data_IF_525383845811
#
_entry.id   IF_525383845811
#
_cell.length_a   1.000
_cell.length_b   1.000
_cell.length_c   1.000
_cell.angle_alpha   90.00
_cell.angle_beta   90.00
_cell.angle_gamma   90.00
#
_symmetry.space_group_name_H-M   'P 1'
#
loop_
_entity.id
_entity.type
_entity.pdbx_description
1 polymer ?
#
# COMPACT_ATOMS: atom_id res chain seq x y z
N UNK A 1 -9.41 42.53 -41.70
CA UNK A 1 -9.26 42.52 -41.17
C UNK A 1 -7.71 41.64 -41.25
N UNK A 2 -6.81 41.85 -40.75
CA UNK A 2 -5.47 41.70 -41.65
C UNK A 2 -5.14 40.62 -40.26
N UNK A 3 -4.43 39.10 -40.70
CA UNK A 3 -3.85 38.54 -39.63
C UNK A 3 -3.42 38.74 -38.76
N UNK A 4 -3.17 38.50 -36.86
CA UNK A 4 -2.21 38.97 -36.48
C UNK A 4 -0.50 38.70 -36.70
N UNK A 5 0.46 39.64 -36.45
CA UNK A 5 1.95 38.97 -36.77
C UNK A 5 2.38 37.99 -36.44
N UNK A 6 2.93 37.06 -36.81
CA UNK A 6 3.22 35.23 -36.05
C UNK A 6 4.48 36.04 -34.59
N UNK A 7 4.28 35.69 -33.34
CA UNK A 7 4.69 36.17 -32.43
C UNK A 7 5.67 35.72 -32.72
N UNK A 8 6.96 36.63 -32.22
CA UNK A 8 8.53 36.72 -32.09
C UNK A 8 9.33 35.34 -31.13
N UNK A 9 8.60 34.89 -30.16
CA UNK A 9 8.93 34.10 -29.50
C UNK A 9 8.53 32.73 -29.90
N UNK A 10 7.95 32.11 -30.79
CA UNK A 10 7.65 31.07 -31.13
C UNK A 10 8.55 30.14 -31.37
N UNK A 11 8.93 29.33 -30.77
CA UNK A 11 9.89 28.07 -31.72
C UNK A 11 9.92 27.90 -33.18
N UNK A 12 11.48 27.95 -33.79
CA UNK A 12 11.23 27.20 -34.92
C UNK A 12 10.81 25.61 -35.29
N UNK A 13 9.92 25.81 -36.28
CA UNK A 13 9.39 24.93 -36.52
C UNK A 13 10.11 23.36 -36.88
N UNK A 14 11.48 23.97 -37.30
CA UNK A 14 12.16 23.11 -37.36
C UNK A 14 13.22 22.33 -36.40
N UNK A 15 13.14 23.05 -35.52
CA UNK A 15 13.37 23.01 -34.06
C UNK A 15 12.71 22.09 -33.36
N UNK A 16 11.01 22.06 -33.41
CA UNK A 16 10.05 21.19 -33.00
C UNK A 16 9.96 20.08 -32.85
N UNK A 17 10.12 19.97 -34.46
CA UNK A 17 9.94 18.43 -35.09
C UNK A 17 11.04 17.41 -34.35
N UNK A 18 12.58 17.81 -34.56
CA UNK A 18 13.25 16.77 -33.67
C UNK A 18 12.94 16.67 -32.62
N UNK A 19 12.55 17.60 -31.68
CA UNK A 19 12.47 17.52 -30.01
C UNK A 19 10.96 16.67 -30.09
N UNK A 20 9.67 16.92 -30.43
CA UNK A 20 8.61 16.23 -30.94
C UNK A 20 8.55 14.48 -30.68
N UNK A 21 10.01 14.12 -32.04
CA UNK A 21 10.30 13.00 -32.10
C UNK A 21 10.87 12.26 -31.08
N UNK A 22 12.01 13.16 -30.39
CA UNK A 22 12.45 12.63 -29.11
C UNK A 22 11.79 12.02 -28.39
N UNK A 23 10.76 13.19 -27.23
CA UNK A 23 9.91 13.34 -26.85
C UNK A 23 8.70 11.58 -27.38
N UNK A 24 8.55 11.33 -28.13
CA UNK A 24 7.68 10.22 -28.76
C UNK A 24 8.20 9.42 -28.77
N UNK A 25 9.34 9.07 -28.61
CA UNK A 25 10.06 7.93 -28.70
C UNK A 25 10.63 7.32 -27.16
N UNK A 26 10.48 8.70 -26.06
CA UNK A 26 10.92 8.21 -24.73
C UNK A 26 9.36 7.58 -24.32
N UNK A 27 8.57 8.47 -24.46
CA UNK A 27 7.28 8.10 -24.21
C UNK A 27 6.63 6.49 -24.78
N UNK A 28 7.12 6.19 -25.63
CA UNK A 28 6.76 5.16 -26.33
C UNK A 28 7.85 3.64 -25.94
N UNK A 29 8.61 4.23 -25.31
CA UNK A 29 9.58 2.80 -25.03
C UNK A 29 8.77 2.72 -23.39
N UNK A 30 8.43 3.35 -22.87
CA UNK A 30 7.48 3.65 -21.74
C UNK A 30 6.36 2.20 -21.57
N UNK A 31 6.53 1.01 -20.93
CA UNK A 31 5.99 -0.04 -20.75
C UNK A 31 3.88 0.80 -19.74
N UNK A 32 4.70 1.77 -19.40
CA UNK A 32 3.06 2.31 -18.88
C UNK A 32 2.29 2.61 -19.60
N UNK A 33 1.15 2.63 -19.68
CA UNK A 33 -0.13 3.12 -20.52
C UNK A 33 0.00 4.84 -20.26
N UNK A 34 0.11 5.71 -21.55
CA UNK A 34 0.68 7.34 -21.22
C UNK A 34 -0.28 8.06 -22.68
N UNK A 35 -1.33 8.62 -22.39
CA UNK A 35 -1.91 9.45 -22.97
C UNK A 35 -2.40 10.80 -22.86
N UNK A 36 -3.31 11.68 -23.72
CA UNK A 36 -3.42 12.92 -23.70
C UNK A 36 -4.83 12.71 -24.02
N UNK A 37 -6.06 13.46 -23.50
CA UNK A 37 -7.45 12.73 -23.32
C UNK A 37 -7.84 14.98 -23.65
N UNK A 38 -8.93 15.07 -24.00
CA UNK A 38 -9.59 16.31 -24.66
C UNK A 38 -10.85 16.28 -23.36
N UNK A 39 -11.84 17.21 -23.22
CA UNK A 39 -12.71 17.34 -22.25
C UNK A 39 -14.09 16.84 -22.66
N UNK A 40 -14.10 16.19 -24.25
CA UNK A 40 -15.06 15.43 -24.03
C UNK A 40 -14.66 14.26 -24.09
N UNK A 41 -13.45 13.54 -23.82
CA UNK A 41 -12.89 12.23 -23.83
C UNK A 41 -11.95 11.58 -25.45
N UNK A 42 -11.76 12.64 -26.19
CA UNK A 42 -11.51 12.37 -27.40
C UNK A 42 -9.80 12.12 -26.56
N UNK A 43 -9.52 10.91 -28.00
CA UNK A 43 -7.59 10.98 -27.34
C UNK A 43 -6.77 11.76 -28.52
N UNK A 44 -6.21 12.76 -27.85
CA UNK A 44 -5.23 13.54 -28.43
C UNK A 44 -3.76 12.78 -28.77
N UNK A 45 -3.48 11.80 -27.46
CA UNK A 45 -2.16 11.00 -27.46
C UNK A 45 -2.27 9.76 -26.89
N UNK A 46 -1.67 9.22 -28.15
CA UNK A 46 -1.73 7.60 -26.53
C UNK A 46 -0.03 7.54 -27.12
N UNK A 47 0.66 6.62 -26.34
CA UNK A 47 1.94 5.94 -26.61
C UNK A 47 1.57 4.57 -27.05
N UNK A 48 2.53 3.56 -27.51
CA UNK A 48 2.22 1.99 -27.35
C UNK A 48 1.52 1.05 -26.70
N UNK A 49 2.22 1.38 -25.32
CA UNK A 49 1.83 0.44 -23.91
C UNK A 49 0.24 0.50 -24.05
N UNK A 50 -0.33 1.59 -24.06
CA UNK A 50 -1.91 2.24 -23.95
C UNK A 50 -2.46 0.86 -25.46
N UNK A 51 -1.79 1.33 -26.39
CA UNK A 51 -2.69 0.81 -27.57
C UNK A 51 -2.48 -0.66 -28.06
N UNK A 52 -1.41 -1.48 -27.67
CA UNK A 52 -1.31 -2.82 -27.87
C UNK A 52 -1.95 -3.56 -27.16
N UNK A 53 -3.15 -3.59 -26.14
CA UNK A 53 -3.88 -3.90 -25.38
C UNK A 53 -5.01 -4.57 -26.40
N UNK A 54 -5.43 -3.21 -27.31
CA UNK A 54 -6.61 -3.17 -28.33
C UNK A 54 -6.33 -3.61 -29.50
N UNK A 55 -4.89 -4.16 -29.63
CA UNK A 55 -4.49 -4.63 -30.89
C UNK A 55 -4.27 -3.40 -32.30
N UNK A 56 -4.36 -2.22 -31.72
CA UNK A 56 -4.19 -1.33 -32.51
C UNK A 56 -2.77 -0.31 -32.64
N UNK A 57 -2.84 0.31 -33.90
CA UNK A 57 -1.41 1.18 -33.61
C UNK A 57 -2.09 2.65 -33.12
N UNK A 58 -1.32 3.42 -32.57
CA UNK A 58 -1.28 4.59 -31.15
C UNK A 58 -2.11 5.56 -32.23
N UNK A 59 -1.80 5.82 -33.90
CA UNK A 59 -2.12 6.41 -34.64
C UNK A 59 -4.08 6.10 -34.98
N UNK A 60 -4.22 4.94 -35.08
CA UNK A 60 -5.61 4.34 -35.12
C UNK A 60 -6.59 4.42 -33.63
N UNK A 61 -6.25 5.15 -33.00
CA UNK A 61 -6.95 5.62 -31.25
C UNK A 61 -6.52 6.45 -31.26
N UNK A 62 -5.58 7.56 -32.01
CA UNK A 62 -6.27 9.09 -31.85
C UNK A 62 -7.28 9.55 -32.79
N UNK A 63 -8.15 10.76 -31.74
CA UNK A 63 -9.05 11.21 -32.43
C UNK A 63 -10.51 9.93 -32.27
N UNK A 64 -10.18 8.76 -31.11
CA UNK A 64 -11.70 8.48 -30.90
C UNK A 64 -11.92 8.87 -30.07
N UNK A 65 -12.78 8.36 -29.10
CA UNK A 65 -13.70 8.59 -27.97
C UNK A 65 -13.31 7.70 -26.96
N UNK A 66 -13.27 7.80 -25.67
CA UNK A 66 -13.09 6.93 -24.59
C UNK A 66 -14.22 5.69 -24.59
N UNK A 67 -15.29 5.99 -25.20
CA UNK A 67 -16.79 5.34 -25.36
C UNK A 67 -16.38 4.70 -26.93
N UNK A 68 -15.51 5.24 -27.53
CA UNK A 68 -15.69 3.89 -29.07
C UNK A 68 -14.54 2.58 -29.15
N UNK A 69 -13.55 3.09 -27.60
CA UNK A 69 -12.70 1.83 -26.98
C UNK A 69 -13.33 1.17 -25.85
N UNK A 70 -13.98 1.47 -24.65
CA UNK A 70 -14.18 0.68 -23.97
C UNK A 70 -16.00 0.62 -23.89
N UNK A 71 -16.36 -0.75 -23.24
CA UNK A 71 -17.97 -0.83 -22.86
C UNK A 71 -18.54 0.61 -21.86
N UNK A 72 -20.08 0.46 -22.61
CA UNK A 72 -20.73 2.20 -21.53
C UNK A 72 -19.74 2.10 -20.21
N UNK A 73 -19.70 1.23 -19.24
CA UNK A 73 -19.85 1.37 -17.57
C UNK A 73 -18.34 1.57 -17.94
N UNK A 74 -17.48 0.83 -18.59
CA UNK A 74 -15.88 1.18 -17.91
C UNK A 74 -15.64 2.95 -18.83
N UNK A 75 -16.19 3.00 -19.74
CA UNK A 75 -16.06 4.50 -20.26
C UNK A 75 -16.52 5.18 -19.19
N UNK A 76 -17.82 4.97 -18.90
CA UNK A 76 -18.02 6.17 -17.95
C UNK A 76 -17.31 6.40 -16.58
N UNK A 77 -16.88 5.29 -16.29
CA UNK A 77 -15.67 5.60 -15.31
C UNK A 77 -14.71 6.20 -15.14
N UNK A 78 -13.84 6.41 -16.07
CA UNK A 78 -13.05 6.61 -17.14
C UNK A 78 -13.31 8.43 -16.95
N UNK A 79 -14.48 8.37 -17.75
CA UNK A 79 -15.18 10.08 -18.14
C UNK A 79 -15.07 10.68 -17.02
N UNK A 80 -15.87 10.10 -15.77
CA UNK A 80 -15.69 10.15 -14.52
C UNK A 80 -14.67 11.34 -13.70
N UNK A 81 -13.73 10.43 -14.15
CA UNK A 81 -12.28 11.01 -13.66
C UNK A 81 -11.96 12.41 -14.57
N UNK A 82 -12.22 11.79 -15.81
CA UNK A 82 -11.85 13.19 -16.59
C UNK A 82 -12.63 14.29 -16.65
N UNK A 83 -13.61 14.17 -16.21
CA UNK A 83 -14.56 15.65 -16.04
C UNK A 83 -14.11 16.09 -14.08
N UNK A 84 -13.99 15.18 -13.52
CA UNK A 84 -13.09 15.79 -12.34
C UNK A 84 -12.14 16.38 -12.30
N UNK A 85 -11.33 15.98 -13.26
CA UNK A 85 -9.63 16.67 -13.58
C UNK A 85 -10.31 17.68 -14.11
N UNK A 86 -11.06 18.11 -15.13
CA UNK A 86 -11.18 19.18 -15.71
C UNK A 86 -11.60 20.32 -15.26
N UNK A 87 -13.01 19.53 -13.90
CA UNK A 87 -13.30 20.43 -12.87
C UNK A 87 -12.51 21.54 -11.23
N UNK A 88 -11.93 20.03 -11.24
CA UNK A 88 -11.16 20.88 -10.56
C UNK A 88 -9.83 21.17 -10.38
N UNK A 89 -9.43 21.23 -12.08
CA UNK A 89 -7.97 22.10 -12.19
C UNK A 89 -6.68 21.01 -11.41
N UNK A 90 -7.16 19.93 -10.63
CA UNK A 90 -6.09 19.83 -9.92
C UNK A 90 -5.83 18.21 -10.29
N UNK A 91 -4.48 17.54 -9.78
CA UNK A 91 -4.16 15.88 -10.16
C UNK A 91 -4.83 15.00 -9.31
N UNK A 92 -5.81 14.25 -10.12
CA UNK A 92 -5.71 13.15 -9.42
C UNK A 92 -4.91 11.71 -9.48
N UNK A 93 -4.67 10.87 -8.20
CA UNK A 93 -4.11 9.42 -8.30
C UNK A 93 -5.37 8.72 -7.58
N UNK A 94 -5.57 7.30 -8.25
CA UNK A 94 -5.67 6.22 -7.72
C UNK A 94 -5.61 5.20 -8.05
N UNK A 95 -5.98 3.92 -7.13
CA UNK A 95 -5.66 2.53 -7.56
C UNK A 95 -6.31 2.16 -8.48
N UNK A 96 -6.01 1.37 -9.84
CA UNK A 96 -6.94 0.39 -10.50
C UNK A 96 -7.00 -0.90 -10.69
N UNK A 97 -7.76 -1.66 -9.70
CA UNK A 97 -7.08 -3.19 -10.30
C UNK A 97 -8.48 -3.82 -11.58
N UNK A 98 -7.38 -4.65 -12.28
CA UNK A 98 -7.62 -5.20 -13.69
C UNK A 98 -7.48 -6.66 -13.69
N UNK A 99 -8.90 -7.46 -13.03
CA UNK A 99 -8.84 -8.95 -13.46
C UNK A 99 -8.28 -9.16 -14.78
N UNK A 100 -7.34 -9.91 -14.75
CA UNK A 100 -6.69 -10.41 -16.05
C UNK A 100 -6.88 -11.94 -15.62
N UNK A 101 -7.00 -13.25 -16.53
CA UNK A 101 -6.90 -14.95 -16.75
C UNK A 101 -5.85 -14.69 -16.17
N UNK A 102 -4.71 -14.32 -15.77
CA UNK A 102 -3.18 -14.56 -15.36
C UNK A 102 -3.14 -14.23 -13.59
N UNK A 103 -4.36 -13.75 -13.56
CA UNK A 103 -4.22 -13.24 -11.84
C UNK A 103 -4.89 -11.03 -12.45
N UNK A 104 -4.95 -10.72 -11.17
CA UNK A 104 -4.89 -9.36 -10.82
C UNK A 104 -3.46 -8.72 -11.18
N UNK A 105 -3.82 -7.42 -11.76
CA UNK A 105 -2.96 -6.56 -12.41
C UNK A 105 -3.48 -5.51 -11.62
N UNK A 106 -2.57 -4.68 -10.92
CA UNK A 106 -2.26 -3.29 -10.19
C UNK A 106 -1.85 -2.25 -10.73
N UNK A 107 -2.73 -1.30 -10.87
CA UNK A 107 -2.16 0.10 -11.48
C UNK A 107 -2.60 1.00 -10.80
N UNK A 108 -1.18 2.04 -10.57
CA UNK A 108 -1.34 3.69 -9.93
C UNK A 108 -1.47 4.59 -11.12
N UNK A 109 -2.85 4.73 -10.93
CA UNK A 109 -3.27 5.82 -12.26
C UNK A 109 -3.06 7.41 -11.66
N UNK A 110 -2.32 8.23 -11.99
CA UNK A 110 -2.01 9.57 -12.08
C UNK A 110 -3.19 10.55 -13.55
N UNK A 111 -3.63 11.34 -13.30
CA UNK A 111 -4.24 12.26 -14.07
C UNK A 111 -4.11 13.65 -13.60
N UNK A 112 -3.07 14.13 -14.70
CA UNK A 112 -3.04 15.82 -14.52
C UNK A 112 -3.36 16.32 -15.50
N UNK A 113 -4.13 17.62 -14.81
CA UNK A 113 -4.44 18.74 -16.06
C UNK A 113 -3.75 19.50 -16.67
N UNK A 114 -3.41 20.04 -17.88
CA UNK A 114 -2.85 20.61 -18.36
C UNK A 114 -3.86 22.14 -19.02
N UNK A 115 -2.85 23.30 -18.44
CA UNK A 115 -3.81 24.53 -18.25
C UNK A 115 -3.60 25.30 -19.85
N UNK A 116 -4.30 25.76 -20.52
CA UNK A 116 -3.94 26.73 -21.33
C UNK A 116 -3.60 28.33 -20.97
N UNK A 117 -3.34 29.26 -21.68
CA UNK A 117 -2.99 30.78 -21.02
C UNK A 117 -3.87 31.16 -20.21
N UNK A 118 -5.12 30.99 -20.80
CA UNK A 118 -6.32 31.61 -19.98
C UNK A 118 -6.63 30.76 -18.62
N UNK A 119 -5.97 30.01 -18.08
CA UNK A 119 -5.83 28.47 -16.81
C UNK A 119 -6.65 28.06 -16.59
N UNK A 120 -7.81 28.03 -17.87
CA UNK A 120 -8.55 26.84 -18.17
C UNK A 120 -8.16 25.27 -18.52
N UNK A 121 -8.43 24.43 -17.85
CA UNK A 121 -7.73 23.30 -18.42
C UNK A 121 -8.14 22.46 -19.97
N UNK A 122 -7.04 22.61 -20.61
CA UNK A 122 -7.21 22.32 -22.11
C UNK A 122 -7.15 20.97 -22.27
N UNK A 123 -6.72 20.18 -21.36
CA UNK A 123 -6.31 18.20 -21.50
C UNK A 123 -6.01 17.62 -20.62
N UNK A 124 -6.19 16.81 -20.22
CA UNK A 124 -5.33 16.13 -19.17
C UNK A 124 -4.53 14.76 -19.97
N UNK A 125 -3.40 14.80 -19.17
CA UNK A 125 -2.34 13.92 -19.47
C UNK A 125 -2.58 12.54 -17.97
N UNK A 126 -2.86 11.52 -19.20
CA UNK A 126 -3.21 10.16 -17.77
C UNK A 126 -1.86 9.26 -18.25
N UNK A 127 -1.23 8.74 -17.19
CA UNK A 127 -0.38 7.57 -17.04
C UNK A 127 -0.79 6.47 -16.13
N UNK A 128 -0.76 5.26 -16.43
CA UNK A 128 -1.24 4.24 -16.05
C UNK A 128 -0.22 3.47 -14.97
N UNK A 129 0.36 3.32 -14.12
CA UNK A 129 2.03 2.57 -13.65
C UNK A 129 1.43 1.15 -13.15
N UNK A 130 2.07 0.15 -13.45
CA UNK A 130 2.04 -1.48 -13.10
C UNK A 130 2.68 -1.11 -11.69
N UNK A 131 2.05 -1.77 -11.07
CA UNK A 131 2.37 -2.08 -9.74
C UNK A 131 1.90 -3.12 -8.64
N UNK A 132 2.13 -3.99 -9.72
CA UNK A 132 1.64 -5.30 -9.53
C UNK A 132 2.50 -6.11 -8.19
N UNK A 133 4.26 -6.30 -9.30
CA UNK A 133 5.29 -6.28 -8.37
C UNK A 133 5.24 -6.14 -7.03
N UNK A 134 5.13 -4.69 -6.92
CA UNK A 134 5.08 -3.77 -5.43
C UNK A 134 3.67 -4.18 -4.41
N UNK A 135 3.15 -4.27 -4.98
CA UNK A 135 2.05 -5.03 -4.43
C UNK A 135 1.92 -6.13 -4.08
N UNK A 136 2.37 -7.08 -4.51
CA UNK A 136 2.78 -8.45 -4.41
C UNK A 136 3.86 -9.07 -3.20
N UNK A 137 5.33 -7.87 -3.63
CA UNK A 137 6.14 -8.07 -2.46
C UNK A 137 5.66 -7.33 -1.03
N UNK A 138 4.84 -6.43 -1.23
CA UNK A 138 4.62 -5.90 0.16
C UNK A 138 3.55 -6.81 0.78
N UNK A 139 2.75 -7.73 0.18
CA UNK A 139 1.69 -8.80 0.63
C UNK A 139 2.52 -9.67 1.04
N UNK A 140 3.61 -10.48 0.63
CA UNK A 140 4.61 -11.04 0.93
C UNK A 140 4.96 -10.79 2.41
N UNK A 141 5.36 -9.35 2.40
CA UNK A 141 6.08 -8.94 3.64
C UNK A 141 5.14 -8.85 4.63
N UNK A 142 3.86 -8.83 4.36
CA UNK A 142 2.96 -8.70 5.72
C UNK A 142 2.81 -9.57 6.08
N UNK A 143 2.22 -11.46 5.10
CA UNK A 143 2.27 -11.99 5.43
C UNK A 143 3.64 -12.58 6.30
N UNK A 144 4.87 -12.42 5.79
CA UNK A 144 5.64 -12.93 6.88
C UNK A 144 5.61 -12.79 7.89
N UNK A 145 5.61 -10.94 8.01
CA UNK A 145 5.85 -10.23 9.60
C UNK A 145 4.29 -11.01 10.22
N UNK A 146 2.89 -11.15 9.80
CA UNK A 146 2.47 -12.59 11.03
C UNK A 146 2.72 -13.65 11.03
N UNK A 147 3.33 -14.32 9.81
CA UNK A 147 3.79 -15.73 10.17
C UNK A 147 5.18 -15.23 11.26
N UNK A 148 5.84 -14.42 11.34
CA UNK A 148 7.09 -14.16 12.36
C UNK A 148 6.33 -14.06 13.84
N UNK A 149 5.44 -12.72 13.65
CA UNK A 149 4.67 -12.60 14.97
C UNK A 149 3.71 -14.08 15.43
N UNK A 150 3.39 -14.66 15.20
CA UNK A 150 2.46 -15.73 15.17
C UNK A 150 3.83 -16.68 15.81
N UNK A 151 4.21 -16.95 15.33
CA UNK A 151 5.91 -18.12 15.97
C UNK A 151 6.53 -17.57 17.30
N UNK A 152 6.69 -16.38 17.25
CA UNK A 152 7.24 -15.66 18.38
C UNK A 152 6.27 -15.90 19.55
N UNK A 153 4.72 -15.76 19.30
CA UNK A 153 3.72 -15.81 20.47
C UNK A 153 4.04 -17.42 20.94
N UNK A 154 4.36 -18.77 19.98
CA UNK A 154 3.91 -19.51 20.28
C UNK A 154 5.46 -19.99 21.36
N UNK A 155 6.44 -19.68 21.17
CA UNK A 155 7.63 -19.51 22.13
C UNK A 155 7.87 -19.03 23.23
N UNK A 156 6.72 -18.04 23.65
CA UNK A 156 6.73 -17.59 24.98
C UNK A 156 5.57 -18.82 25.56
N UNK A 157 4.99 -19.47 25.31
CA UNK A 157 4.09 -20.74 26.20
C UNK A 157 5.21 -21.50 27.10
N UNK A 158 4.96 -21.16 28.40
CA UNK A 158 5.41 -22.75 28.72
C UNK A 158 4.49 -23.77 28.32
N UNK A 159 4.78 -24.64 27.92
CA UNK A 159 4.68 -25.89 26.84
C UNK A 159 4.89 -27.60 27.65
N UNK A 160 5.00 -28.07 28.09
CA UNK A 160 5.31 -29.37 29.01
C UNK A 160 4.92 -29.90 29.74
N UNK A 161 5.60 -30.92 30.53
CA UNK A 161 6.24 -31.25 31.88
C UNK A 161 7.35 -30.76 32.22
N UNK A 162 7.21 -30.03 33.46
CA UNK A 162 8.22 -29.29 33.96
C UNK A 162 9.07 -30.24 34.91
N UNK A 163 10.50 -30.76 35.19
CA UNK A 163 10.98 -31.51 35.87
C UNK A 163 10.88 -31.00 37.26
N UNK A 164 10.41 -31.06 38.29
CA UNK A 164 10.56 -30.69 39.29
C UNK A 164 11.53 -31.40 40.77
N UNK A 165 11.72 -30.87 41.76
CA UNK A 165 12.05 -31.38 42.92
C UNK A 165 10.85 -31.96 43.62
N UNK A 166 10.90 -33.59 43.87
CA UNK A 166 9.75 -33.87 44.97
C UNK A 166 9.79 -33.52 46.15
N UNK A 167 10.73 -32.87 46.79
CA UNK A 167 11.01 -32.29 48.10
C UNK A 167 11.00 -30.90 48.17
N UNK A 168 11.58 -29.93 47.38
CA UNK A 168 11.51 -29.14 47.68
C UNK A 168 10.82 -27.68 46.77
N UNK A 169 10.20 -28.83 45.55
CA UNK A 169 9.56 -28.22 44.16
C UNK A 169 10.09 -27.03 43.41
N UNK A 170 11.22 -27.10 43.52
CA UNK A 170 12.20 -26.07 42.25
C UNK A 170 12.30 -26.85 41.13
N UNK A 171 12.10 -25.81 40.36
CA UNK A 171 12.49 -26.58 38.40
C UNK A 171 13.90 -26.47 38.25
N UNK A 172 13.80 -27.96 37.33
CA UNK A 172 15.39 -27.73 36.74
C UNK A 172 14.78 -27.41 35.48
N UNK A 173 15.81 -26.11 34.79
CA UNK A 173 15.57 -25.59 33.89
C UNK A 173 16.67 -27.11 32.74
N UNK A 174 16.79 -26.23 31.46
CA UNK A 174 17.51 -26.69 30.31
C UNK A 174 18.90 -26.85 29.99
N UNK A 175 19.41 -26.23 31.23
CA UNK A 175 20.85 -26.14 31.53
C UNK A 175 21.50 -27.17 33.04
N UNK A 176 20.10 -27.66 33.22
CA UNK A 176 20.62 -28.43 34.43
C UNK A 176 20.46 -28.27 35.82
N UNK A 177 20.47 -26.23 35.94
CA UNK A 177 19.96 -25.95 37.35
C UNK A 177 18.70 -26.39 38.02
N UNK A 178 18.75 -26.01 39.36
CA UNK A 178 17.64 -26.43 39.96
C UNK A 178 17.17 -24.46 40.34
N UNK A 179 15.86 -24.27 40.00
CA UNK A 179 15.83 -22.56 40.03
C UNK A 179 14.49 -22.66 40.99
N UNK A 180 13.89 -21.16 41.55
CA UNK A 180 12.76 -21.40 42.28
C UNK A 180 11.49 -21.52 40.88
N UNK A 181 10.59 -21.85 41.19
CA UNK A 181 9.23 -21.83 40.14
C UNK A 181 8.77 -20.71 39.85
N UNK A 182 8.99 -19.73 40.69
CA UNK A 182 8.30 -18.24 40.45
C UNK A 182 9.31 -17.49 39.67
N UNK A 183 10.31 -17.71 39.72
CA UNK A 183 11.79 -16.86 39.12
C UNK A 183 11.77 -17.69 37.40
N UNK A 184 11.11 -19.33 37.62
CA UNK A 184 11.29 -20.01 36.13
C UNK A 184 10.08 -19.87 35.19
N UNK A 185 9.06 -19.61 36.06
CA UNK A 185 7.90 -19.08 35.04
C UNK A 185 7.88 -17.82 34.23
N UNK A 186 8.32 -16.68 35.49
CA UNK A 186 8.42 -15.53 35.41
C UNK A 186 9.88 -15.24 34.01
N UNK A 187 10.66 -16.14 33.91
CA UNK A 187 11.26 -16.31 32.58
C UNK A 187 10.83 -16.39 31.28
N UNK A 188 10.06 -17.91 31.44
CA UNK A 188 9.69 -18.80 30.25
C UNK A 188 8.24 -18.73 30.41
N UNK A 189 7.22 -17.62 30.97
CA UNK A 189 6.13 -17.19 30.65
C UNK A 189 5.61 -15.21 30.46
N UNK A 190 4.64 -15.05 30.10
CA UNK A 190 4.10 -13.61 30.57
C UNK A 190 3.58 -13.68 32.14
N UNK A 191 3.54 -14.45 32.82
CA UNK A 191 3.18 -14.61 34.50
C UNK A 191 3.82 -14.18 35.26
N UNK A 192 3.36 -13.03 35.94
CA UNK A 192 4.19 -12.06 37.44
C UNK A 192 3.13 -12.55 38.47
N UNK A 193 3.77 -12.72 39.26
CA UNK A 193 3.64 -12.92 40.93
C UNK A 193 3.26 -11.67 41.79
N UNK A 194 2.33 -11.79 42.49
CA UNK A 194 2.24 -10.83 43.37
C UNK A 194 2.53 -11.68 45.05
N UNK A 195 2.89 -11.22 45.98
CA UNK A 195 2.64 -12.05 47.46
C UNK A 195 1.25 -11.80 48.40
N UNK A 196 0.85 -12.78 48.44
CA UNK A 196 -0.41 -12.88 49.38
C UNK A 196 -0.60 -13.97 50.59
N UNK A 197 -0.90 -14.34 51.45
CA UNK A 197 -0.96 -14.83 52.41
C UNK A 197 -2.61 -15.45 52.49
N UNK A 198 -2.65 -17.20 51.88
CA UNK A 198 -4.28 -17.70 51.94
C UNK A 198 -4.69 -17.90 53.18
N UNK A 199 -5.96 -18.08 53.43
CA UNK A 199 -6.54 -18.03 54.99
C UNK A 199 -5.74 -19.14 55.64
N UNK A 200 -5.59 -20.31 55.34
CA UNK A 200 -5.40 -21.57 55.59
C UNK A 200 -3.93 -20.88 56.58
N UNK A 201 -2.77 -20.64 55.59
CA UNK A 201 -1.64 -20.30 55.92
C UNK A 201 -1.56 -19.24 57.15
N UNK A 202 -2.62 -17.95 56.67
CA UNK A 202 -2.85 -17.18 58.18
C UNK A 202 -2.69 -18.03 58.75
N UNK A 203 -4.13 -18.69 59.71
CA UNK A 203 -4.54 -19.24 60.41
C UNK A 203 -3.24 -20.04 61.03
N UNK A 204 -2.49 -20.77 60.43
CA UNK A 204 -1.51 -22.13 60.34
C UNK A 204 -0.18 -21.27 61.25
N UNK A 205 0.45 -20.35 60.65
CA UNK A 205 1.41 -19.28 60.69
C UNK A 205 1.38 -18.18 61.71
N UNK A 206 0.32 -17.41 61.72
CA UNK A 206 0.13 -16.36 62.21
C UNK A 206 -1.07 -16.41 63.13
N UNK A 207 -0.90 -16.68 64.51
CA UNK A 207 -1.82 -16.60 65.80
C UNK A 207 -2.13 -15.63 65.59
N UNK A 208 -3.01 -15.63 66.13
CA UNK A 208 -3.76 -13.71 66.69
C UNK A 208 -3.19 -13.06 67.67
N UNK A 209 -2.67 -11.81 67.03
CA UNK A 209 -1.90 -11.52 68.40
C UNK A 209 -3.17 -10.94 69.00
N UNK A 210 -3.29 -11.55 70.49
CA UNK A 210 -4.17 -10.88 71.09
C UNK A 210 -4.29 -8.98 71.66
N UNK A 211 -5.38 -8.62 71.32
CA UNK A 211 -5.95 -7.16 71.82
C UNK A 211 -5.64 -6.62 72.99
N UNK A 212 -4.41 -5.92 72.73
CA UNK A 212 -3.58 -5.37 74.07
C UNK A 212 -2.09 -5.56 74.23
N UNK A 213 -1.05 -6.10 74.05
CA UNK A 213 0.21 -6.12 73.26
C UNK A 213 0.73 -4.50 73.04
N UNK A 214 0.05 -3.52 73.45
CA UNK A 214 1.26 -2.95 72.49
C UNK A 214 1.98 -2.24 72.96
N UNK A 215 2.98 -1.16 71.70
CA UNK A 215 3.88 -0.28 72.13
C UNK A 215 4.21 0.96 71.54
N UNK A 216 4.81 1.97 71.78
CA UNK A 216 4.18 2.67 72.91
C UNK A 216 2.59 3.81 72.92
#
# INVERSE_FOLDING_TARGET
MDPAPPDPGAPDPAELEPRMEVLRIVLDESTDPIFNILADGTYRYVNRAFSTPFGRQPHEVIGRRIHDLFSPVEAEKRMAVVRRAFATAQQIVFDVRVPTPAGDTFYITSVKPILDAAGQVASVVCISKDITARKKVEQERVELIRSLQAALQEVRTLTGLLPICSYCKKVRDDDGYWTQIESYIRSHSQADFTHGICPDCRTEHFHEVPPGAGAP
#
